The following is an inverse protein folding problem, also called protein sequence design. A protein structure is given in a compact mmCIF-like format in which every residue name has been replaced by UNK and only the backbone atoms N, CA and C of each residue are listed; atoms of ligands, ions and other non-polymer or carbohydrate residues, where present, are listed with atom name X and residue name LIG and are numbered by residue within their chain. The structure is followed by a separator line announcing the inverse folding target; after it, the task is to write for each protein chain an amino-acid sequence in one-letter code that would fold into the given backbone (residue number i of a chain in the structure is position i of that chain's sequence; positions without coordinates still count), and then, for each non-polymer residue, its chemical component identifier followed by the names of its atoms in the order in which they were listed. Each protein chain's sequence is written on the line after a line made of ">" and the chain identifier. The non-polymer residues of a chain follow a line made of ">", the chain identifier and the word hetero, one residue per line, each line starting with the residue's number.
data_IF_531476365415
#
_entry.id   IF_531476365415
#
_cell.length_a   1.000
_cell.length_b   1.000
_cell.length_c   1.000
_cell.angle_alpha   90.00
_cell.angle_beta   90.00
_cell.angle_gamma   90.00
#
_symmetry.space_group_name_H-M   'P 1'
#
loop_
_entity.id
_entity.type
_entity.pdbx_description
1 polymer ?
#
# COMPACT_ATOMS: atom_id res chain seq x y z
N UNK A 1 -16.83 13.41 -16.26
CA UNK A 1 -16.79 12.78 -14.68
C UNK A 1 -15.30 12.11 -15.24
N UNK A 2 -14.22 12.19 -13.91
CA UNK A 2 -12.82 11.32 -13.79
C UNK A 2 -13.48 10.22 -13.16
N UNK A 3 -13.05 8.98 -13.76
CA UNK A 3 -13.50 7.50 -13.41
C UNK A 3 -12.11 6.30 -12.64
N UNK A 4 -10.77 6.93 -12.96
CA UNK A 4 -10.16 6.40 -12.91
C UNK A 4 -8.64 7.22 -12.66
N UNK A 5 -8.35 7.42 -11.22
CA UNK A 5 -6.59 8.01 -11.10
C UNK A 5 -5.76 7.32 -10.85
N UNK A 6 -5.19 7.29 -11.50
CA UNK A 6 -3.00 6.40 -11.44
C UNK A 6 -1.76 6.88 -11.11
N UNK A 7 -1.13 6.22 -10.09
CA UNK A 7 -0.22 6.73 -9.33
C UNK A 7 1.04 6.10 -9.50
N UNK A 8 2.12 6.88 -10.53
CA UNK A 8 3.51 6.14 -10.51
C UNK A 8 3.89 6.59 -9.55
N UNK A 9 5.60 6.01 -9.05
CA UNK A 9 6.33 6.46 -8.49
C UNK A 9 6.71 7.80 -8.74
N UNK A 10 6.76 8.30 -7.44
CA UNK A 10 7.19 9.34 -7.29
C UNK A 10 8.43 10.28 -6.09
N UNK A 11 9.04 9.43 -5.27
CA UNK A 11 9.60 9.46 -4.19
C UNK A 11 9.21 10.25 -3.09
N UNK A 12 7.63 10.37 -3.50
CA UNK A 12 6.91 11.32 -2.50
C UNK A 12 5.34 10.81 -1.85
N UNK A 13 4.72 11.17 -0.85
CA UNK A 13 3.20 10.02 -1.05
C UNK A 13 2.16 11.34 -1.86
N UNK A 14 1.40 11.07 -1.93
CA UNK A 14 0.24 11.28 -3.09
C UNK A 14 -0.57 11.65 -2.40
N UNK A 15 -1.73 12.52 -2.83
CA UNK A 15 -3.22 12.54 -2.08
C UNK A 15 -4.40 12.42 -3.36
N UNK A 16 -5.42 12.03 -3.23
CA UNK A 16 -6.58 12.04 -3.65
C UNK A 16 -8.00 12.32 -2.75
N UNK A 17 -8.76 12.97 -3.38
CA UNK A 17 -10.05 13.01 -2.28
C UNK A 17 -11.20 12.71 -2.97
N UNK A 18 -11.70 11.76 -2.85
CA UNK A 18 -12.43 10.84 -3.56
C UNK A 18 -14.26 11.12 -2.76
N UNK A 19 -15.16 11.76 -3.94
CA UNK A 19 -16.29 11.61 -3.27
C UNK A 19 -17.13 9.98 -2.81
N UNK A 20 -18.40 10.31 -2.41
CA UNK A 20 -19.07 8.97 -2.41
C UNK A 20 -19.25 8.06 -3.63
N UNK A 21 -18.82 7.22 -3.44
CA UNK A 21 -18.93 5.75 -4.49
C UNK A 21 -18.57 4.50 -4.11
N UNK A 22 -18.41 3.41 -5.38
CA UNK A 22 -18.06 2.22 -5.21
C UNK A 22 -17.06 2.34 -6.26
N UNK A 23 -15.30 1.65 -5.52
CA UNK A 23 -14.56 1.46 -6.35
C UNK A 23 -13.62 0.50 -6.16
N UNK A 24 -12.93 0.40 -7.16
CA UNK A 24 -12.13 -1.02 -7.18
C UNK A 24 -10.29 -0.42 -6.76
N UNK A 25 -10.00 -0.58 -6.04
CA UNK A 25 -8.25 -0.39 -5.60
C UNK A 25 -7.62 -1.06 -6.01
N UNK A 26 -6.15 -1.14 -6.78
CA UNK A 26 -5.09 -2.56 -6.92
C UNK A 26 -3.70 -1.36 -6.86
N UNK A 27 -3.20 -2.23 -5.83
CA UNK A 27 -1.79 -2.06 -5.59
C UNK A 27 -0.55 -3.03 -6.29
N UNK A 28 0.33 -2.16 -6.73
CA UNK A 28 1.52 -3.17 -7.51
C UNK A 28 2.47 -2.81 -6.82
N UNK A 29 2.78 -3.71 -5.27
CA UNK A 29 4.14 -3.47 -5.07
C UNK A 29 5.71 -3.80 -6.24
N UNK A 30 6.99 -2.78 -6.10
CA UNK A 30 8.15 -2.95 -6.48
C UNK A 30 8.40 -4.09 -6.58
N UNK A 31 9.80 -4.41 -7.39
CA UNK A 31 10.82 -5.33 -7.73
C UNK A 31 11.61 -5.10 -6.21
N UNK A 32 12.54 -6.20 -6.26
CA UNK A 32 13.58 -5.71 -5.42
C UNK A 32 14.70 -5.96 -6.55
N UNK A 33 15.81 -5.57 -6.14
CA UNK A 33 16.99 -4.84 -6.70
C UNK A 33 18.03 -6.41 -7.05
N UNK A 34 18.57 -6.46 -8.12
CA UNK A 34 19.46 -7.65 -8.63
C UNK A 34 20.52 -7.18 -9.35
N UNK A 35 21.49 -7.86 -9.17
CA UNK A 35 22.72 -7.26 -10.23
C UNK A 35 23.02 -7.72 -11.47
N UNK A 36 23.68 -7.12 -12.08
CA UNK A 36 23.21 -6.92 -13.88
C UNK A 36 23.71 -8.18 -14.42
N UNK A 37 23.52 -9.31 -13.69
CA UNK A 37 23.95 -10.83 -14.55
C UNK A 37 22.38 -11.47 -15.33
N UNK A 38 22.77 -11.34 -16.58
CA UNK A 38 21.50 -11.92 -17.44
C UNK A 38 20.69 -13.58 -16.84
N UNK A 39 21.04 -13.99 -16.02
CA UNK A 39 20.99 -15.42 -15.60
C UNK A 39 19.66 -15.77 -14.33
N UNK A 40 19.06 -14.15 -13.83
CA UNK A 40 18.19 -14.17 -12.73
C UNK A 40 17.22 -13.14 -13.18
N UNK A 41 16.02 -13.53 -12.46
CA UNK A 41 14.75 -12.95 -12.37
C UNK A 41 15.02 -12.66 -11.32
N UNK A 42 14.30 -10.92 -11.20
CA UNK A 42 13.99 -9.66 -9.77
C UNK A 42 12.99 -10.87 -8.84
N UNK A 43 12.94 -10.40 -7.95
CA UNK A 43 11.76 -10.84 -6.64
C UNK A 43 10.93 -9.62 -7.12
N UNK A 44 9.86 -10.26 -7.84
CA UNK A 44 8.41 -9.44 -8.30
C UNK A 44 7.74 -9.06 -7.33
N UNK A 45 7.50 -7.57 -7.14
CA UNK A 45 6.63 -6.92 -6.36
C UNK A 45 5.52 -7.66 -6.10
N UNK A 46 4.43 -7.75 -4.91
CA UNK A 46 2.84 -8.33 -5.60
C UNK A 46 1.98 -7.71 -5.66
N UNK A 47 0.83 -8.19 -5.76
CA UNK A 47 -0.45 -7.52 -6.56
C UNK A 47 -1.28 -7.92 -5.55
N UNK A 48 -2.38 -6.65 -5.15
CA UNK A 48 -3.48 -6.72 -4.12
C UNK A 48 -4.62 -5.53 -4.60
N UNK A 49 -5.49 -6.24 -4.79
CA UNK A 49 -7.31 -5.52 -5.40
C UNK A 49 -8.41 -5.67 -4.40
N UNK A 50 -8.94 -4.59 -4.44
CA UNK A 50 -10.25 -5.26 -3.73
C UNK A 50 -11.64 -3.80 -3.48
N UNK A 51 -12.72 -4.32 -3.95
CA UNK A 51 -13.60 -3.21 -4.25
C UNK A 51 -14.67 -2.80 -2.66
N UNK A 52 -14.22 -1.10 -2.75
CA UNK A 52 -15.04 -0.28 -1.63
C UNK A 52 -16.30 0.62 -1.68
N UNK A 53 -17.21 1.02 -0.70
CA UNK A 53 -18.10 1.56 -0.99
C UNK A 53 -17.73 2.67 0.09
N UNK A 54 -17.20 3.88 -0.49
CA UNK A 54 -17.00 4.92 0.51
C UNK A 54 -18.62 5.65 0.63
N UNK A 55 -19.17 5.84 1.80
CA UNK A 55 -19.92 6.56 2.19
C UNK A 55 -20.00 8.39 2.11
N UNK A 56 -19.08 8.68 2.57
CA UNK A 56 -18.49 10.01 2.57
C UNK A 56 -17.21 10.52 1.57
N UNK A 57 -17.21 11.99 1.46
CA UNK A 57 -16.06 12.45 0.52
C UNK A 57 -15.16 12.01 1.59
N UNK A 58 -13.80 11.00 0.82
CA UNK A 58 -13.04 10.64 2.17
C UNK A 58 -11.18 11.41 1.04
N UNK A 59 -10.18 11.87 1.45
CA UNK A 59 -8.83 11.99 1.86
C UNK A 59 -8.05 10.70 1.59
N UNK A 60 -7.79 10.21 0.72
CA UNK A 60 -6.80 9.06 0.78
C UNK A 60 -5.05 9.63 0.46
N UNK A 61 -4.71 8.55 1.07
CA UNK A 61 -2.62 8.58 0.59
C UNK A 61 -2.17 7.76 0.20
N UNK A 62 -1.44 7.55 -1.36
CA UNK A 62 -0.86 6.26 -1.68
C UNK A 62 0.22 6.74 -1.83
N UNK A 63 1.24 5.64 -1.32
CA UNK A 63 2.45 5.54 -1.44
C UNK A 63 2.98 4.44 -2.54
N UNK A 64 3.56 4.86 -3.67
CA UNK A 64 4.22 4.41 -4.27
C UNK A 64 5.60 3.45 -4.14
N UNK A 65 5.77 2.20 -4.04
CA UNK A 65 7.12 1.43 -3.57
C UNK A 65 7.93 1.86 -4.78
N UNK A 66 9.66 2.48 -4.24
CA UNK A 66 10.74 2.18 -5.15
C UNK A 66 11.29 1.26 -5.23
N UNK A 67 11.39 1.20 -6.81
CA UNK A 67 12.46 -0.09 -6.91
C UNK A 67 13.45 -0.70 -6.48
N UNK A 68 13.69 -1.58 -5.77
CA UNK A 68 15.08 -2.03 -5.37
C UNK A 68 15.97 -1.53 -6.43
N UNK A 69 17.15 -1.50 -5.71
CA UNK A 69 18.51 -1.15 -6.99
C UNK A 69 19.69 -1.66 -6.46
N UNK A 70 20.72 -1.92 -7.17
CA UNK A 70 22.21 -2.33 -7.38
C UNK A 70 22.85 -0.91 -6.38
N UNK A 71 23.56 -1.36 -5.37
CA UNK A 71 24.61 -0.23 -5.23
C UNK A 71 26.49 -0.86 -5.08
N UNK A 72 26.71 -0.34 -5.94
CA UNK A 72 28.37 -0.41 -5.97
C UNK A 72 29.00 0.52 -5.25
N UNK A 73 28.81 1.29 -4.87
CA UNK A 73 28.88 2.44 -3.82
C UNK A 73 28.84 2.00 -2.25
N UNK A 74 30.64 2.43 -1.65
CA UNK A 74 30.91 2.15 -0.22
C UNK A 74 30.73 2.62 0.72
N UNK A 75 29.85 4.24 -0.12
CA UNK A 75 29.75 4.84 0.82
C UNK A 75 28.33 4.62 1.13
N UNK A 76 27.80 5.12 2.09
CA UNK A 76 26.67 4.70 2.73
C UNK A 76 25.66 5.82 2.00
N UNK A 77 25.01 4.63 1.08
CA UNK A 77 24.25 5.05 0.28
C UNK A 77 22.60 5.24 1.30
N UNK A 78 22.51 6.14 1.59
CA UNK A 78 21.10 6.89 2.26
C UNK A 78 19.83 6.72 1.80
N UNK A 79 19.73 6.54 0.79
CA UNK A 79 18.73 5.81 0.28
C UNK A 79 17.85 4.14 0.52
N UNK A 80 16.72 4.43 1.31
CA UNK A 80 16.17 3.41 1.53
C UNK A 80 15.21 3.39 0.90
N UNK A 81 14.95 2.67 0.05
CA UNK A 81 13.50 1.86 -0.85
C UNK A 81 12.35 2.83 0.10
N UNK A 82 12.24 3.70 -1.10
CA UNK A 82 11.02 4.94 -0.42
C UNK A 82 9.51 3.74 0.08
N UNK A 83 9.07 3.58 0.84
CA UNK A 83 7.65 3.01 1.26
C UNK A 83 8.28 1.35 1.91
N UNK A 84 9.53 1.13 2.53
CA UNK A 84 9.94 0.53 3.31
C UNK A 84 10.49 -0.90 3.10
N UNK A 85 11.71 -0.17 1.55
CA UNK A 85 12.24 -1.66 1.00
C UNK A 85 13.65 -1.71 1.87
N UNK A 86 13.89 -2.70 2.01
CA UNK A 86 15.52 -2.76 3.45
C UNK A 86 17.09 -2.25 2.29
N UNK A 87 18.03 -1.80 3.19
CA UNK A 87 18.83 -1.84 2.28
C UNK A 87 19.70 -2.83 2.05
N UNK A 88 20.23 -2.98 1.27
CA UNK A 88 21.40 -3.88 0.88
C UNK A 88 23.14 -2.83 1.57
N UNK A 89 23.67 -3.79 2.02
CA UNK A 89 25.12 -3.76 2.66
C UNK A 89 26.36 -4.51 1.69
N UNK A 90 27.21 -3.39 1.66
CA UNK A 90 28.49 -3.81 0.72
C UNK A 90 29.62 -3.39 1.54
N UNK A 91 30.41 -4.48 1.94
CA UNK A 91 31.82 -4.25 2.36
C UNK A 91 33.04 -4.86 1.35
N UNK A 92 33.69 -3.45 0.78
CA UNK A 92 34.52 -3.78 -0.01
C UNK A 92 35.45 -4.20 0.39
N UNK A 93 36.05 -4.55 1.84
CA UNK A 93 37.18 -5.68 2.40
C UNK A 93 37.06 -6.79 2.44
N UNK A 94 36.47 -7.65 1.30
CA UNK A 94 36.05 -8.89 1.85
C UNK A 94 36.09 -9.59 0.21
N UNK A 95 35.59 -8.45 -0.53
CA UNK A 95 35.59 -9.33 -2.10
C UNK A 95 35.89 -8.05 -2.98
N UNK A 96 36.72 -8.45 -4.38
CA UNK A 96 36.13 -7.25 -5.52
C UNK A 96 34.92 -6.78 -5.82
N UNK A 97 34.65 -6.32 -7.39
CA UNK A 97 33.63 -5.78 -7.53
C UNK A 97 32.19 -6.42 -6.74
N UNK A 98 31.66 -6.06 -6.03
CA UNK A 98 30.45 -6.69 -5.55
C UNK A 98 29.58 -5.87 -5.52
N UNK A 99 28.03 -5.98 -5.43
CA UNK A 99 26.91 -5.00 -5.46
C UNK A 99 25.96 -5.27 -3.94
N UNK A 100 25.67 -4.41 -3.57
CA UNK A 100 24.63 -4.60 -2.38
C UNK A 100 23.17 -4.26 -3.19
N UNK A 101 22.55 -5.36 -2.75
CA UNK A 101 20.77 -5.40 -4.07
C UNK A 101 19.73 -4.83 -2.40
N UNK A 102 19.16 -4.24 -2.25
CA UNK A 102 17.88 -3.58 -1.73
C UNK A 102 16.64 -3.91 -1.84
N UNK A 103 16.15 -4.06 -1.07
CA UNK A 103 14.52 -4.73 -1.17
C UNK A 103 13.74 -3.72 -2.07
N UNK A 104 12.23 -3.91 -2.23
CA UNK A 104 11.97 -2.92 -3.27
C UNK A 104 10.56 -2.51 -1.98
N UNK A 105 10.24 -1.68 -2.20
CA UNK A 105 9.23 -0.78 -1.53
C UNK A 105 7.56 -1.31 -1.58
N UNK A 106 6.91 -1.48 -0.71
CA UNK A 106 5.72 -1.95 -0.97
C UNK A 106 4.82 -0.59 -1.04
N UNK A 107 3.62 -0.78 -2.17
CA UNK A 107 2.67 0.06 -2.75
C UNK A 107 1.46 0.01 -1.43
N UNK A 108 0.63 1.36 -0.91
CA UNK A 108 0.11 1.00 0.00
C UNK A 108 -1.21 2.04 -0.33
N UNK A 109 -2.36 2.55 0.31
CA UNK A 109 -2.99 3.34 0.16
C UNK A 109 -3.38 3.43 2.09
N UNK A 110 -3.23 4.63 2.81
CA UNK A 110 -3.78 5.09 3.76
C UNK A 110 -5.15 6.12 3.97
N UNK A 111 -5.46 6.19 5.24
CA UNK A 111 -6.20 7.56 5.57
C UNK A 111 -5.64 8.36 6.78
N UNK A 112 -4.08 8.09 6.57
CA UNK A 112 -3.17 9.24 7.11
C UNK A 112 -2.17 9.31 6.40
N UNK A 113 -2.29 10.80 6.33
CA UNK A 113 -0.74 11.18 5.49
C UNK A 113 0.75 11.57 6.25
N UNK A 114 1.81 11.93 6.06
CA UNK A 114 2.69 12.17 6.61
C UNK A 114 4.12 11.17 5.91
N UNK A 115 5.13 11.59 6.68
CA UNK A 115 6.31 10.58 6.17
C UNK A 115 5.72 8.95 6.41
N UNK A 116 6.64 8.29 5.25
CA UNK A 116 5.90 6.69 4.67
C UNK A 116 6.59 6.22 6.21
N UNK A 117 7.45 6.13 6.82
CA UNK A 117 7.54 5.69 7.76
C UNK A 117 6.92 6.02 9.35
N UNK A 118 6.27 7.03 9.20
CA UNK A 118 5.32 7.53 10.28
C UNK A 118 4.12 6.63 10.54
N UNK A 119 4.18 5.98 11.97
CA UNK A 119 3.69 4.69 12.48
C UNK A 119 1.89 5.34 12.34
N UNK A 120 1.49 6.20 12.98
CA UNK A 120 0.30 6.62 12.81
C UNK A 120 -0.37 6.32 11.01
N UNK A 121 0.21 6.53 10.29
CA UNK A 121 0.39 6.67 8.73
C UNK A 121 0.46 4.91 8.99
N UNK A 122 1.06 4.21 8.75
CA UNK A 122 1.29 2.50 8.67
C UNK A 122 0.58 2.44 9.05
N UNK A 123 -0.36 2.55 10.77
CA UNK A 123 -1.36 1.46 10.90
C UNK A 123 -2.81 2.07 10.45
N UNK A 124 -2.63 3.18 9.51
CA UNK A 124 -4.20 3.27 8.71
C UNK A 124 -3.75 2.66 7.27
N UNK A 125 -3.26 1.97 6.98
CA UNK A 125 -3.37 0.97 5.70
C UNK A 125 -4.41 0.46 5.66
N UNK A 126 -5.16 1.04 4.48
CA UNK A 126 -6.39 0.12 4.08
C UNK A 126 -6.50 -1.46 3.52
N UNK A 127 -5.05 -1.13 2.37
CA UNK A 127 -4.48 -1.78 1.08
C UNK A 127 -2.98 -1.49 0.92
N UNK A 128 -2.17 -3.05 0.75
CA UNK A 128 -0.95 -2.98 0.56
C UNK A 128 -0.62 -4.47 -0.49
N UNK A 129 0.77 -3.98 -1.02
CA UNK A 129 1.02 -4.79 -2.20
C UNK A 129 2.56 -4.70 -1.53
N UNK A 130 2.52 -5.70 -0.94
CA UNK A 130 4.36 -5.73 -0.68
C UNK A 130 5.23 -6.23 -2.05
N UNK A 131 6.80 -5.27 -1.69
CA UNK A 131 7.59 -5.43 -2.33
C UNK A 131 8.61 -6.47 -2.12
N UNK A 132 9.37 -6.84 -3.25
CA UNK A 132 10.48 -8.08 -3.31
C UNK A 132 11.60 -7.93 -3.04
N UNK A 133 12.42 -8.95 -2.40
CA UNK A 133 13.33 -9.07 -1.85
C UNK A 133 14.46 -8.47 -2.76
N UNK A 134 15.96 -8.31 -1.88
CA UNK A 134 16.84 -7.91 -2.96
C UNK A 134 17.49 -9.47 -3.38
N UNK A 135 18.02 -9.62 -4.89
CA UNK A 135 18.42 -10.28 -5.21
C UNK A 135 20.08 -10.52 -5.70
N UNK A 136 20.40 -11.52 -5.17
CA UNK A 136 22.07 -11.90 -5.56
C UNK A 136 22.31 -13.13 -6.17
N UNK A 137 22.97 -12.87 -7.56
CA UNK A 137 23.37 -13.64 -8.23
C UNK A 137 24.36 -15.23 -7.13
N UNK A 138 23.53 -16.45 -7.56
CA UNK A 138 22.64 -16.82 -8.45
C UNK A 138 21.63 -17.10 -7.62
N UNK A 139 21.32 -16.44 -6.52
CA UNK A 139 20.12 -16.49 -5.24
C UNK A 139 19.24 -15.68 -5.96
N UNK A 140 17.44 -15.99 -5.93
CA UNK A 140 16.84 -14.82 -5.88
C UNK A 140 15.88 -14.56 -4.72
N UNK A 141 15.43 -13.16 -4.65
CA UNK A 141 15.19 -12.62 -3.60
C UNK A 141 13.28 -13.02 -3.45
N UNK A 142 12.54 -13.43 -2.46
CA UNK A 142 11.27 -13.56 -2.39
C UNK A 142 11.11 -12.50 -2.89
N UNK A 143 9.59 -13.27 -3.57
CA UNK A 143 8.32 -12.34 -4.40
C UNK A 143 7.62 -11.28 -3.39
N UNK A 144 7.57 -10.52 -3.15
CA UNK A 144 6.39 -9.03 -2.58
C UNK A 144 5.04 -9.92 -2.78
N UNK A 145 4.14 -9.36 -2.08
CA UNK A 145 2.35 -9.97 -1.76
C UNK A 145 1.98 -11.25 -1.18
N UNK A 146 0.96 -11.06 -1.45
CA UNK A 146 -0.16 -12.57 -1.35
C UNK A 146 -0.35 -12.70 0.50
N UNK A 147 -0.58 -13.50 1.50
CA UNK A 147 -0.70 -13.20 2.30
C UNK A 147 0.46 -13.35 3.35
N UNK A 148 1.56 -14.05 2.42
CA UNK A 148 3.24 -14.39 2.88
C UNK A 148 3.42 -13.78 2.01
N UNK A 149 4.39 -12.82 2.11
CA UNK A 149 5.91 -12.88 0.91
C UNK A 149 6.52 -13.84 0.92
N UNK A 150 7.49 -13.89 -0.32
CA UNK A 150 8.22 -15.04 -0.69
C UNK A 150 9.69 -15.44 0.18
N UNK A 151 10.03 -16.32 0.29
CA UNK A 151 11.36 -16.71 0.70
C UNK A 151 12.13 -16.47 -0.22
N UNK A 152 13.42 -15.52 0.35
CA UNK A 152 15.24 -15.72 -0.28
C UNK A 152 15.68 -16.57 0.13
N UNK A 153 16.61 -16.85 -0.89
CA UNK A 153 17.16 -18.10 -0.99
C UNK A 153 18.41 -17.98 -0.86
N UNK A 154 19.90 -19.08 -0.74
CA UNK A 154 21.44 -18.37 -0.45
C UNK A 154 21.63 -19.93 -0.24
N UNK A 155 22.99 -19.90 -0.42
CA UNK A 155 23.73 -21.06 0.22
C UNK A 155 23.46 -21.42 1.70
N UNK A 156 23.45 -22.53 1.31
CA UNK A 156 23.79 -23.76 3.39
C UNK A 156 22.24 -23.87 4.00
N UNK A 157 21.09 -23.55 2.98
CA UNK A 157 19.99 -23.77 3.17
C UNK A 157 19.48 -22.19 4.82
N UNK A 158 20.34 -21.13 4.11
CA UNK A 158 20.27 -19.66 4.87
C UNK A 158 18.66 -19.02 4.55
N UNK A 159 18.19 -19.31 4.34
CA UNK A 159 16.62 -18.94 3.95
C UNK A 159 16.17 -17.81 4.59
N UNK A 160 15.79 -16.78 3.84
CA UNK A 160 15.29 -15.05 4.57
C UNK A 160 13.64 -15.45 4.01
N UNK A 161 12.52 -15.94 5.11
CA UNK A 161 11.32 -15.94 5.18
C UNK A 161 10.99 -14.42 5.24
N UNK A 162 9.89 -13.95 4.12
CA UNK A 162 8.74 -13.65 3.95
C UNK A 162 8.47 -12.74 5.64
N UNK A 163 7.35 -11.43 5.03
CA UNK A 163 6.69 -10.76 6.16
C UNK A 163 5.73 -12.17 6.03
N UNK A 164 4.38 -12.11 7.20
CA UNK A 164 3.17 -12.27 7.09
C UNK A 164 2.31 -11.66 7.42
N UNK A 165 0.71 -12.16 7.91
CA UNK A 165 -0.04 -11.29 8.30
C UNK A 165 0.30 -10.93 9.89
N UNK A 166 1.14 -10.87 10.28
CA UNK A 166 1.07 -11.08 12.17
C UNK A 166 2.52 -10.95 12.10
N UNK A 167 3.48 -10.76 11.46
CA UNK A 167 5.22 -10.75 11.84
C UNK A 167 6.02 -10.09 10.41
N UNK A 168 6.80 -9.94 10.80
CA UNK A 168 7.83 -9.67 9.94
C UNK A 168 8.71 -11.00 9.48
N UNK A 169 9.29 -10.85 8.32
CA UNK A 169 10.19 -12.24 7.84
C UNK A 169 11.52 -12.58 9.40
N UNK A 170 11.16 -13.48 9.92
CA UNK A 170 12.44 -13.88 10.92
C UNK A 170 13.87 -14.32 10.11
N UNK A 171 14.75 -14.08 10.27
CA UNK A 171 16.07 -13.99 9.87
C UNK A 171 16.81 -15.01 10.80
N UNK A 172 18.18 -15.17 11.02
CA UNK A 172 18.76 -16.50 11.59
C UNK A 172 18.90 -15.76 13.03
N UNK A 173 19.32 -14.06 12.95
CA UNK A 173 19.76 -13.18 14.07
C UNK A 173 18.68 -12.39 14.25
N UNK A 174 18.03 -11.88 15.32
CA UNK A 174 16.99 -10.51 15.50
C UNK A 174 17.67 -9.21 14.37
N UNK A 175 18.75 -9.10 14.25
CA UNK A 175 18.79 -8.07 13.17
C UNK A 175 18.80 -8.20 11.78
N UNK A 176 18.47 -9.21 11.59
CA UNK A 176 17.58 -9.98 10.19
C UNK A 176 16.46 -9.50 9.97
N UNK A 177 15.53 -9.50 11.04
CA UNK A 177 14.06 -9.31 10.87
C UNK A 177 13.40 -8.24 10.36
N UNK A 178 12.64 -8.54 9.58
CA UNK A 178 11.85 -7.33 9.29
C UNK A 178 10.85 -6.92 10.48
N UNK A 179 10.07 -5.92 10.14
CA UNK A 179 9.01 -4.95 10.37
C UNK A 179 7.73 -4.92 10.00
N UNK A 180 6.75 -4.33 10.85
CA UNK A 180 5.41 -3.71 10.22
C UNK A 180 5.96 -2.55 9.60
N UNK A 181 5.62 -3.01 8.26
CA UNK A 181 5.84 -1.93 7.16
C UNK A 181 7.59 -1.79 6.76
N UNK A 182 8.24 -2.34 6.96
CA UNK A 182 9.73 -2.56 7.00
C UNK A 182 10.50 -3.29 6.79
N UNK A 183 10.92 -3.70 5.42
CA UNK A 183 12.22 -5.34 5.19
C UNK A 183 13.37 -4.95 5.89
N UNK A 184 13.85 -6.24 6.44
CA UNK A 184 15.34 -5.82 7.20
C UNK A 184 16.07 -4.93 5.95
N UNK A 185 16.97 -3.97 6.70
CA UNK A 185 18.23 -4.10 5.84
C UNK A 185 19.53 -4.36 6.24
N UNK A 186 20.27 -4.95 5.97
CA UNK A 186 21.84 -5.80 5.84
C UNK A 186 22.21 -4.59 6.69
N UNK A 187 23.26 -4.99 7.92
CA UNK A 187 23.76 -4.49 8.48
C UNK A 187 25.68 -4.77 8.76
N UNK A 188 26.11 -5.92 8.16
CA UNK A 188 27.10 -6.35 8.25
C UNK A 188 27.23 -6.68 6.74
N UNK A 189 28.44 -7.09 6.47
CA UNK A 189 29.45 -7.56 5.24
C UNK A 189 28.65 -7.90 3.88
N UNK A 190 28.86 -8.32 3.03
CA UNK A 190 27.60 -7.83 1.71
C UNK A 190 26.40 -8.87 2.07
N UNK A 191 25.51 -7.95 1.93
CA UNK A 191 24.12 -8.13 2.22
C UNK A 191 23.03 -7.55 2.02
N UNK A 192 21.79 -8.60 1.33
CA UNK A 192 20.53 -7.82 0.58
C UNK A 192 18.99 -7.84 1.44
N UNK A 193 19.22 -6.88 1.12
CA UNK A 193 17.38 -6.01 1.98
C UNK A 193 16.54 -7.18 1.57
N UNK A 194 15.28 -7.27 3.19
CA UNK A 194 14.12 -7.45 2.63
C UNK A 194 13.56 -6.51 2.00
N UNK A 195 12.06 -6.78 1.47
CA UNK A 195 11.38 -6.18 0.76
C UNK A 195 10.35 -5.45 1.53
N UNK A 196 9.55 -4.46 1.40
CA UNK A 196 8.56 -3.86 2.15
C UNK A 196 7.24 -4.36 2.08
N UNK A 197 6.23 -4.44 3.18
CA UNK A 197 4.82 -4.78 3.14
C UNK A 197 4.61 -4.33 4.04
N UNK A 198 2.96 -5.26 4.31
CA UNK A 198 1.76 -5.13 5.43
C UNK A 198 3.19 -5.22 6.87
N UNK A 199 3.85 -6.54 6.49
CA UNK A 199 5.32 -6.57 7.35
C UNK A 199 6.15 -7.03 6.37
N UNK A 200 7.46 -6.70 6.41
CA UNK A 200 8.52 -6.74 5.83
C UNK A 200 9.44 -8.08 5.77
N UNK A 201 9.88 -8.82 5.03
CA UNK A 201 10.59 -9.53 4.76
C UNK A 201 11.92 -9.33 5.46
N UNK A 202 12.77 -10.61 5.85
CA UNK A 202 13.84 -10.58 6.41
C UNK A 202 15.47 -10.38 5.60
N UNK A 203 16.08 -9.14 5.75
CA UNK A 203 17.24 -9.18 5.30
C UNK A 203 18.11 -10.60 5.45
N UNK A 204 19.78 -10.34 4.54
CA UNK A 204 20.52 -11.03 4.89
C UNK A 204 21.71 -10.46 5.14
N UNK A 205 22.55 -10.73 5.81
CA UNK A 205 23.45 -10.46 6.08
C UNK A 205 24.73 -11.72 5.63
N UNK A 206 25.27 -11.75 4.60
CA UNK A 206 26.39 -12.42 3.76
C UNK A 206 25.37 -12.57 2.52
N UNK A 207 26.48 -13.67 1.39
CA UNK A 207 25.99 -13.99 -0.16
C UNK A 207 24.42 -14.89 0.17
N UNK A 208 23.51 -14.18 -0.51
CA UNK A 208 22.05 -14.69 -0.77
C UNK A 208 20.98 -14.06 -0.93
N UNK A 209 19.91 -13.81 -0.37
CA UNK A 209 18.76 -13.25 -0.63
C UNK A 209 17.76 -12.66 0.25
N UNK A 210 17.68 -11.80 -0.12
CA UNK A 210 16.00 -11.27 1.19
C UNK A 210 14.72 -11.64 0.92
N UNK A 211 14.09 -12.09 2.08
CA UNK A 211 12.81 -12.70 1.89
C UNK A 211 11.90 -11.32 1.26
N UNK A 212 10.47 -11.68 0.83
CA UNK A 212 9.27 -10.32 0.32
C UNK A 212 8.66 -9.88 1.52
N UNK A 213 8.13 -8.99 1.33
CA UNK A 213 7.02 -7.90 2.38
C UNK A 213 5.86 -8.98 2.37
N UNK A 214 4.70 -8.98 3.08
CA UNK A 214 3.58 -9.18 2.62
C UNK A 214 3.02 -8.08 1.81
N UNK A 215 1.18 -8.78 1.44
CA UNK A 215 0.10 -7.77 0.93
C UNK A 215 -0.68 -7.55 2.59
N UNK A 216 -2.12 -6.86 1.92
CA UNK A 216 -2.81 -6.76 2.79
C UNK A 216 -3.99 -6.26 2.39
N UNK A 217 -5.31 -6.63 2.55
CA UNK A 217 -6.61 -6.14 2.22
C UNK A 217 -7.20 -5.82 3.33
N UNK A 218 -7.91 -4.57 4.12
CA UNK A 218 -8.67 -4.36 5.02
C UNK A 218 -10.20 -5.03 5.06
N UNK A 219 -10.60 -6.05 6.12
CA UNK A 219 -11.65 -6.48 5.72
C UNK A 219 -12.42 -6.78 6.86
N UNK A 220 -13.42 -7.37 7.23
CA UNK A 220 -13.86 -8.18 8.23
C UNK A 220 -12.75 -9.14 9.29
N UNK A 221 -12.20 -9.79 8.34
CA UNK A 221 -11.63 -11.28 9.00
C UNK A 221 -10.10 -10.97 9.08
N UNK A 222 -9.68 -9.97 8.18
CA UNK A 222 -8.40 -9.36 8.44
C UNK A 222 -7.44 -8.99 9.42
N UNK A 223 -6.25 -9.16 10.11
CA UNK A 223 -5.51 -8.91 10.88
C UNK A 223 -5.37 -7.41 11.17
N UNK A 224 -6.00 -6.95 12.34
CA UNK A 224 -5.63 -5.71 13.01
C UNK A 224 -4.81 -5.45 14.38
N UNK A 225 -3.58 -4.80 13.90
CA UNK A 225 -2.36 -4.90 14.93
C UNK A 225 -2.53 -3.97 16.14
N UNK A 226 -2.52 -3.97 17.14
CA UNK A 226 -3.01 -3.03 18.41
C UNK A 226 -2.56 -1.66 17.65
N UNK A 227 -3.42 -0.53 17.59
CA UNK A 227 -3.76 0.98 17.58
C UNK A 227 -3.86 0.86 16.01
N UNK A 228 -4.29 -0.07 15.66
CA UNK A 228 -4.80 0.07 13.92
C UNK A 228 -6.11 0.99 13.90
N UNK A 229 -6.03 1.55 13.37
CA UNK A 229 -7.46 2.80 13.04
C UNK A 229 -8.46 2.95 12.35
N UNK A 230 -8.36 2.10 11.06
CA UNK A 230 -9.83 2.10 9.97
C UNK A 230 -10.43 1.05 10.36
N UNK A 231 -11.86 1.64 10.70
CA UNK A 231 -13.49 0.96 10.74
C UNK A 231 -13.74 -0.08 9.79
N UNK A 232 -14.93 -0.50 10.27
CA UNK A 232 -15.58 -1.34 9.38
C UNK A 232 -15.99 -0.40 8.05
N UNK A 233 -16.10 0.40 7.67
CA UNK A 233 -16.44 1.54 6.83
C UNK A 233 -15.78 1.56 5.69
N UNK A 234 -14.51 1.01 5.80
CA UNK A 234 -13.65 0.77 4.71
C UNK A 234 -13.22 -0.85 4.19
N UNK A 235 -13.81 -1.54 4.83
CA UNK A 235 -14.07 -3.38 4.53
C UNK A 235 -13.87 -2.86 2.85
N UNK A 236 -13.22 -4.00 2.48
CA UNK A 236 -13.67 -4.19 1.23
C UNK A 236 -14.14 -5.43 1.04
N UNK A 237 -14.87 -6.24 -0.16
CA UNK A 237 -14.76 -6.85 -1.01
C UNK A 237 -14.39 -7.37 -1.91
N UNK A 238 -14.66 -8.42 -2.76
CA UNK A 238 -14.16 -8.78 -3.76
C UNK A 238 -12.54 -8.59 -4.04
N UNK A 239 -11.79 -9.14 -2.51
CA UNK A 239 -10.45 -9.30 -2.55
C UNK A 239 -9.52 -9.97 -3.10
N UNK A 240 -8.60 -10.03 -3.75
CA UNK A 240 -7.31 -10.79 -4.35
C UNK A 240 -6.26 -9.93 -4.09
N UNK A 241 -5.25 -10.84 -3.21
CA UNK A 241 -3.61 -10.95 -2.96
C UNK A 241 -2.86 -11.80 -3.87
N UNK A 242 -2.20 -11.67 -4.50
CA UNK A 242 -1.09 -12.31 -5.51
C UNK A 242 0.65 -11.76 -5.04
N UNK A 243 1.56 -12.82 -5.04
CA UNK A 243 2.79 -13.06 -5.17
C UNK A 243 3.23 -12.77 -6.31
N UNK A 244 3.89 -11.99 -6.55
CA UNK A 244 4.72 -11.44 -7.55
C UNK A 244 4.20 -11.45 -8.98
N UNK A 245 3.12 -10.65 -8.27
CA UNK A 245 2.09 -10.31 -9.20
C UNK A 245 2.32 -8.35 -10.45
N UNK A 246 3.38 -7.94 -9.49
CA UNK A 246 3.77 -6.82 -10.77
C UNK A 246 5.18 -7.27 -11.47
N UNK A 247 5.65 -7.05 -12.72
CA UNK A 247 6.86 -6.83 -13.62
C UNK A 247 8.03 -6.92 -12.96
N UNK A 248 9.00 -7.39 -13.05
CA UNK A 248 10.33 -7.49 -12.71
C UNK A 248 10.72 -6.24 -13.13
N UNK A 249 11.64 -5.78 -12.51
CA UNK A 249 12.43 -4.32 -12.59
C UNK A 249 11.81 -3.21 -12.19
N UNK A 250 10.46 -3.56 -11.61
CA UNK A 250 9.26 -2.77 -12.14
C UNK A 250 9.46 -1.80 -10.61
N UNK A 251 8.55 -0.57 -10.51
CA UNK A 251 8.16 0.44 -9.65
C UNK A 251 7.21 -0.12 -9.74
N UNK A 252 6.55 0.35 -8.21
CA UNK A 252 5.68 0.24 -7.40
C UNK A 252 4.34 0.67 -8.34
N UNK A 253 2.92 0.67 -8.57
CA UNK A 253 1.97 0.90 -8.66
C UNK A 253 1.21 1.43 -8.26
N UNK A 254 -0.13 2.49 -8.27
CA UNK A 254 -1.47 2.39 -7.74
C UNK A 254 -2.31 2.83 -8.43
N UNK A 255 -3.31 1.72 -8.66
CA UNK A 255 -4.75 2.53 -9.48
C UNK A 255 -6.11 2.39 -8.68
N UNK A 256 -7.06 3.57 -9.02
CA UNK A 256 -8.19 3.36 -8.44
C UNK A 256 -9.13 3.61 -9.39
N UNK A 257 -9.91 3.05 -9.43
CA UNK A 257 -11.51 3.08 -10.94
C UNK A 257 -12.82 2.98 -9.93
N UNK A 258 -13.73 4.15 -10.18
CA UNK A 258 -14.66 4.20 -10.01
C UNK A 258 -15.75 3.54 -10.76
N UNK A 259 -16.36 2.00 -10.18
CA UNK A 259 -17.39 1.33 -10.89
C UNK A 259 -18.52 1.86 -10.39
N UNK A 260 -19.29 2.63 -9.12
CA UNK A 260 -20.60 3.01 -9.62
C UNK A 260 -20.40 4.36 -8.29
N UNK A 261 -20.68 5.49 -9.24
CA UNK A 261 -21.21 7.11 -8.85
C UNK A 261 -22.63 6.45 -7.87
N UNK A 262 -22.44 7.41 -6.73
CA UNK A 262 -23.47 7.03 -5.76
C UNK A 262 -24.25 8.41 -5.56
N UNK A 263 -25.28 8.42 -5.04
CA UNK A 263 -25.97 9.97 -4.62
C UNK A 263 -25.96 10.37 -3.23
N UNK A 264 -25.25 11.49 -2.74
CA UNK A 264 -24.68 11.71 -1.06
C UNK A 264 -25.35 12.95 -1.20
N UNK A 265 -25.13 13.22 0.60
CA UNK A 265 -25.88 14.05 1.78
C UNK A 265 -24.71 14.70 2.22
N UNK A 266 -24.51 16.20 1.98
CA UNK A 266 -23.51 16.73 3.42
C UNK A 266 -24.71 18.28 3.45
N UNK A 267 -24.91 17.76 5.20
CA UNK A 267 -25.35 18.36 6.25
C UNK A 267 -24.29 19.54 6.60
N UNK A 268 -24.76 21.28 6.02
CA UNK A 268 -23.75 22.64 6.39
C UNK A 268 -24.28 22.67 8.26
N UNK A 269 -25.21 22.81 8.38
CA UNK A 269 -25.50 23.21 9.90
C UNK A 269 -27.13 22.11 10.25
N UNK A 270 -27.01 22.08 11.52
CA UNK A 270 -28.41 22.16 12.14
C UNK A 270 -28.75 22.63 13.71
N UNK A 271 -30.07 22.59 14.08
CA UNK A 271 -30.69 23.34 15.32
C UNK A 271 -31.49 22.28 15.77
N UNK A 272 -32.41 22.91 16.46
CA UNK A 272 -33.65 22.00 17.02
C UNK A 272 -35.05 22.13 16.13
N UNK A 273 -34.36 22.89 14.64
CA UNK A 273 -35.94 23.78 14.43
C UNK A 273 -35.54 23.62 13.12
N UNK A 274 -34.11 23.89 12.40
CA UNK A 274 -33.82 23.75 11.09
C UNK A 274 -32.69 22.60 10.73
N UNK A 275 -32.36 22.38 9.51
CA UNK A 275 -30.79 22.11 8.94
C UNK A 275 -31.20 22.16 7.19
N UNK A 276 -29.83 22.59 7.55
CA UNK A 276 -29.51 22.87 6.03
C UNK A 276 -28.47 21.91 5.38
N UNK A 277 -28.56 21.25 4.43
CA UNK A 277 -28.03 20.17 3.63
C UNK A 277 -27.87 21.16 2.25
N UNK A 278 -27.19 19.78 1.41
CA UNK A 278 -26.90 19.86 0.09
C UNK A 278 -26.47 18.45 -0.43
N UNK A 279 -27.74 18.29 -1.41
CA UNK A 279 -27.73 16.76 -2.09
C UNK A 279 -26.66 16.93 -3.27
N UNK A 280 -26.35 15.98 -3.22
CA UNK A 280 -25.09 16.26 -4.94
C UNK A 280 -24.94 14.70 -5.32
N UNK A 281 -24.08 13.93 -6.03
CA UNK A 281 -24.22 12.91 -6.95
C UNK A 281 -23.03 13.08 -7.28
N UNK A 282 -21.83 11.66 -7.31
CA UNK A 282 -20.82 11.65 -7.74
C UNK A 282 -20.96 11.81 -9.21
N UNK A 283 -22.11 11.40 -10.02
CA UNK A 283 -22.16 12.90 -11.15
C UNK A 283 -23.66 13.23 -11.12
N UNK A 284 -23.42 14.01 -11.02
CA UNK A 284 -24.34 15.74 -10.86
C UNK A 284 -25.80 15.29 -11.78
N UNK A 285 -25.40 14.73 -12.89
CA UNK A 285 -26.13 14.71 -13.83
C UNK A 285 -27.41 13.25 -13.60
N UNK A 286 -27.09 12.75 -13.23
CA UNK A 286 -27.87 11.78 -12.81
C UNK A 286 -28.92 12.13 -11.40
N UNK A 287 -28.68 13.19 -10.57
CA UNK A 287 -29.74 13.44 -9.84
C UNK A 287 -31.19 14.11 -10.78
N UNK A 288 -32.15 13.55 -10.06
CA UNK A 288 -33.62 14.30 -11.07
C UNK A 288 -34.33 15.12 -9.92
N UNK A 289 -34.44 14.36 -8.79
CA UNK A 289 -35.36 15.04 -7.48
C UNK A 289 -34.62 14.59 -5.78
N UNK A 290 -34.93 15.79 -5.11
CA UNK A 290 -34.99 15.49 -3.85
C UNK A 290 -35.90 14.97 -2.86
N UNK A 291 -36.41 14.46 -2.33
CA UNK A 291 -37.30 14.28 -1.31
C UNK A 291 -36.79 14.32 0.06
N UNK A 292 -37.82 14.83 0.79
CA UNK A 292 -37.43 14.77 2.16
C UNK A 292 -38.23 14.24 3.16
N UNK A 293 -38.45 13.55 3.80
CA UNK A 293 -39.40 13.03 4.54
C UNK A 293 -39.30 13.49 6.26
N UNK A 294 -40.22 14.34 7.60
CA UNK A 294 -39.79 14.37 8.60
C UNK A 294 -41.52 13.46 9.49
N UNK A 295 -40.80 12.08 10.10
CA UNK A 295 -41.65 11.35 10.86
C UNK A 295 -42.38 10.32 9.58
N UNK A 296 -41.50 10.10 9.14
CA UNK A 296 -41.85 9.23 7.15
C UNK A 296 -42.87 9.75 6.39
N UNK A 297 -43.32 10.99 6.77
CA UNK A 297 -44.31 12.15 6.02
C UNK A 297 -43.21 12.31 5.13
N UNK A 298 -43.57 12.59 3.98
CA UNK A 298 -43.63 13.48 2.49
C UNK A 298 -43.92 14.44 2.82
N UNK A 299 -42.75 15.13 3.19
CA UNK A 299 -43.03 16.70 3.37
C UNK A 299 -42.56 18.13 1.74
N UNK A 300 -41.57 17.26 0.92
CA UNK A 300 -41.49 18.14 -0.61
C UNK A 300 -40.89 17.06 -0.78
N UNK A 301 -41.25 17.87 -2.79
CA UNK A 301 -40.14 17.39 -3.67
C UNK A 301 -39.64 18.13 -4.27
N UNK A 302 -38.39 18.52 -4.18
CA UNK A 302 -37.40 19.31 -5.42
C UNK A 302 -37.00 19.00 -6.53
N UNK A 303 -37.35 19.33 -7.92
CA UNK A 303 -37.03 19.06 -8.78
C UNK A 303 -36.05 19.99 -9.13
N UNK A 304 -35.96 20.89 -9.01
CA UNK A 304 -34.85 22.14 -9.93
C UNK A 304 -33.89 22.62 -8.70
N UNK A 305 -32.69 23.00 -9.25
CA UNK A 305 -31.38 23.40 -8.37
C UNK A 305 -30.84 22.40 -7.59
N UNK A 306 -31.38 21.38 -7.79
CA UNK A 306 -30.57 20.07 -7.04
C UNK A 306 -29.52 20.04 -6.28
N UNK A 307 -28.34 20.74 -6.53
CA UNK A 307 -27.14 20.73 -5.81
C UNK A 307 -26.68 22.11 -5.30
N UNK A 308 -27.76 22.93 -5.01
CA UNK A 308 -27.69 23.88 -4.01
C UNK A 308 -28.25 23.49 -2.87
N UNK A 309 -27.75 24.67 -1.50
CA UNK A 309 -28.24 24.24 -0.46
C UNK A 309 -29.51 24.29 -0.42
N UNK A 310 -30.26 23.93 0.81
CA UNK A 310 -31.59 23.87 1.09
C UNK A 310 -31.45 23.96 2.50
N UNK A 311 -32.55 24.97 3.11
CA UNK A 311 -32.97 24.40 4.40
C UNK A 311 -34.01 24.25 4.67
N UNK A 312 -34.86 23.19 5.66
CA UNK A 312 -35.83 22.66 5.60
C UNK A 312 -36.32 22.58 7.75
N UNK A 313 -37.75 23.21 7.46
CA UNK A 313 -37.98 23.36 9.08
C UNK A 313 -38.49 21.31 9.24
N UNK A 314 -38.06 21.50 10.30
CA UNK A 314 -39.18 20.51 10.81
C UNK A 314 -39.29 20.40 12.11
N UNK A 315 -39.86 21.29 12.23
CA UNK A 315 -40.51 22.28 13.70
C UNK A 315 -42.16 21.73 13.40
#
# INVERSE_FOLDING_TARGET
>A
MQTEWNFGYNGSPQSVILKPGKYKFECWGSSGGINNSSWHTDAKGGYSKGEITLKKQTTLYVYVGESGFASSSTSNNTKSGFNGGGKGYLNQQVMGTYYSMYGGGATDIRLVGGAWDNEQGLLSRIIVAGGGGGSYSPYTGGAGGGLAGGTGYSANDRHRPGGTQYQGGIGRVSTENGSFGKGCSAKDSTGEGGGGGWFGGAGMNGVGAGGGGSGYVLTKDSYKPTGYTPTSEYYFDNVVMESGGNTAGAYGYAKITLLQALPFLTVSSYNSITATFKADHTDPTLLTKIEYFIDDILKETITTDLTTEKTINYT
#
